data_IF_232380373942
#
_entry.id   IF_232380373942
#
_cell.length_a   1.000
_cell.length_b   1.000
_cell.length_c   1.000
_cell.angle_alpha   90.00
_cell.angle_beta   90.00
_cell.angle_gamma   90.00
#
_symmetry.space_group_name_H-M   'P 1'
#
loop_
_entity.id
_entity.type
_entity.pdbx_description
1 polymer ?
#
# COMPACT_ATOMS: atom_id res chain seq x y z
N UNK A 1 3.47 -1.46 -19.12
CA UNK A 1 4.18 -1.46 -16.95
C UNK A 1 3.34 0.14 -17.12
N UNK A 2 3.75 0.96 -17.95
CA UNK A 2 3.26 2.38 -17.46
C UNK A 2 1.87 2.41 -17.57
N UNK A 3 0.88 1.86 -18.19
CA UNK A 3 -0.82 1.67 -17.96
C UNK A 3 -1.21 1.45 -16.39
N UNK A 4 -0.72 0.51 -16.18
CA UNK A 4 -0.87 -0.52 -14.60
C UNK A 4 -0.66 0.91 -13.63
N UNK A 5 0.91 1.30 -13.57
CA UNK A 5 1.10 2.43 -12.71
C UNK A 5 0.05 3.73 -13.01
N UNK A 6 -0.11 3.93 -13.70
CA UNK A 6 -1.25 4.95 -13.89
C UNK A 6 -2.00 5.11 -13.39
N UNK A 7 -2.99 3.52 -13.73
CA UNK A 7 -3.84 3.71 -13.13
C UNK A 7 -3.79 3.29 -11.22
N UNK A 8 -3.01 2.94 -11.25
CA UNK A 8 -2.65 2.94 -9.33
C UNK A 8 -2.44 4.15 -9.13
N UNK A 9 -1.77 5.26 -9.83
CA UNK A 9 -1.51 6.59 -9.29
C UNK A 9 -3.06 7.40 -9.25
N UNK A 10 -3.38 7.25 -10.24
CA UNK A 10 -4.89 8.04 -10.35
C UNK A 10 -5.84 7.30 -9.09
N UNK A 11 -5.90 6.38 -9.07
CA UNK A 11 -6.88 5.57 -7.97
C UNK A 11 -6.36 6.05 -6.96
N UNK A 12 -5.43 6.39 -6.60
CA UNK A 12 -4.66 6.58 -5.20
C UNK A 12 -4.91 8.66 -5.06
N UNK A 13 -5.12 8.89 -6.10
CA UNK A 13 -5.56 10.79 -6.55
C UNK A 13 -6.86 10.29 -6.10
N UNK A 14 -7.88 9.78 -6.59
CA UNK A 14 -9.29 9.77 -6.13
C UNK A 14 -10.14 9.55 -5.31
N UNK A 15 -9.27 8.31 -4.44
CA UNK A 15 -9.70 7.69 -3.09
C UNK A 15 -8.07 7.52 -2.37
N UNK A 16 -7.60 9.01 -1.89
CA UNK A 16 -6.13 8.64 -0.91
C UNK A 16 -6.21 7.59 0.06
N UNK A 17 -7.42 6.91 0.80
CA UNK A 17 -7.63 6.23 2.20
C UNK A 17 -7.50 4.65 1.09
N UNK A 18 -6.63 4.09 1.72
CA UNK A 18 -6.60 2.74 1.69
C UNK A 18 -7.13 1.58 2.50
N UNK A 19 -7.93 0.52 2.09
CA UNK A 19 -8.22 -0.36 3.27
C UNK A 19 -7.26 -1.68 3.47
N UNK A 20 -6.42 -1.92 4.60
CA UNK A 20 -5.81 -2.21 5.28
C UNK A 20 -6.88 -3.10 5.89
N UNK A 21 -6.59 -4.46 5.23
CA UNK A 21 -7.46 -5.34 5.86
C UNK A 21 -6.40 -6.20 6.88
N UNK A 22 -6.69 -6.92 8.06
CA UNK A 22 -6.38 -7.52 8.41
C UNK A 22 -7.44 -9.12 9.77
N UNK A 23 -8.19 -9.25 8.54
CA UNK A 23 -9.58 -9.76 9.30
C UNK A 23 -10.68 -9.88 7.88
N UNK A 24 -11.22 -11.19 7.71
CA UNK A 24 -12.04 -11.51 6.86
C UNK A 24 -13.21 -10.69 7.17
N UNK A 25 -13.65 -10.00 8.55
CA UNK A 25 -14.34 -9.13 8.60
C UNK A 25 -14.20 -7.47 7.64
N UNK A 26 -12.95 -7.25 8.16
CA UNK A 26 -12.50 -6.25 6.86
C UNK A 26 -12.76 -6.49 5.64
N UNK A 27 -12.42 -7.41 5.30
CA UNK A 27 -12.77 -7.71 3.57
C UNK A 27 -14.48 -7.15 3.79
N UNK A 28 -14.76 -8.05 4.09
CA UNK A 28 -16.79 -7.65 4.06
C UNK A 28 -16.63 -6.30 4.18
N UNK A 29 -16.23 -5.62 4.51
CA UNK A 29 -15.93 -4.26 4.79
C UNK A 29 -15.91 -3.53 3.73
N UNK A 30 -14.75 -3.40 3.08
CA UNK A 30 -13.79 -3.17 2.16
C UNK A 30 -14.54 -3.72 0.35
N UNK A 31 -14.97 -4.70 0.73
CA UNK A 31 -16.26 -4.72 -0.62
C UNK A 31 -17.11 -4.49 -0.38
N UNK A 32 -17.55 -3.45 0.46
CA UNK A 32 -19.08 -2.49 0.53
C UNK A 32 -18.49 -1.29 0.33
N UNK A 33 -17.12 -1.12 0.29
CA UNK A 33 -16.81 0.55 0.78
C UNK A 33 -16.93 1.29 -0.63
N UNK A 34 -16.43 2.05 -0.63
CA UNK A 34 -16.26 3.54 -1.25
C UNK A 34 -14.45 3.55 -1.71
N UNK A 35 -13.31 2.58 -1.06
CA UNK A 35 -12.34 2.46 -1.11
C UNK A 35 -12.16 1.99 -2.53
N UNK A 36 -10.91 2.15 -3.78
CA UNK A 36 -10.69 1.49 -4.82
C UNK A 36 -9.39 0.90 -4.28
N UNK A 37 -8.53 1.04 -3.57
CA UNK A 37 -7.70 0.16 -3.51
C UNK A 37 -7.53 -0.89 -2.11
N UNK A 38 -6.61 -1.51 -2.38
CA UNK A 38 -6.72 -2.63 -0.66
C UNK A 38 -5.84 -2.89 -0.55
N UNK A 39 -5.13 -3.26 0.67
CA UNK A 39 -4.19 -3.88 1.20
C UNK A 39 -4.37 -5.19 1.77
N UNK A 40 -3.83 -6.22 1.43
CA UNK A 40 -3.66 -7.39 2.28
C UNK A 40 -2.81 -7.53 3.30
N UNK A 41 -2.45 -7.95 4.46
CA UNK A 41 -2.07 -7.99 6.11
C UNK A 41 -1.83 -8.90 6.27
N UNK A 42 -2.72 -9.48 6.33
CA UNK A 42 -3.19 -11.29 6.33
C UNK A 42 -3.97 -12.10 5.37
N UNK A 43 -4.01 -13.60 5.94
CA UNK A 43 -3.79 -14.79 5.17
C UNK A 43 -3.05 -15.66 5.05
N UNK A 44 -3.58 -16.98 4.45
CA UNK A 44 -2.44 -17.94 4.33
C UNK A 44 -1.92 -18.42 2.82
N UNK A 45 -1.16 -18.70 2.60
CA UNK A 45 -0.93 -19.62 1.12
C UNK A 45 -2.57 -20.20 0.77
N UNK A 46 -3.30 -21.05 1.49
CA UNK A 46 -4.37 -21.63 0.99
C UNK A 46 -5.36 -21.02 0.94
N UNK A 47 -5.59 -19.53 1.75
CA UNK A 47 -6.85 -18.58 1.93
C UNK A 47 -6.53 -17.62 0.85
N UNK A 48 -5.53 -16.82 0.55
CA UNK A 48 -5.51 -15.58 -0.34
C UNK A 48 -5.59 -15.01 -1.50
N UNK A 49 -5.81 -16.43 -2.25
CA UNK A 49 -6.21 -16.37 -4.05
C UNK A 49 -7.88 -16.15 -3.81
N UNK A 50 -8.37 -16.65 -2.90
CA UNK A 50 -9.81 -16.45 -2.79
C UNK A 50 -10.34 -15.42 -2.25
N UNK A 51 -9.79 -14.71 -1.46
CA UNK A 51 -9.66 -13.35 -1.03
C UNK A 51 -9.44 -12.13 -1.81
N UNK A 52 -8.38 -12.51 -2.55
CA UNK A 52 -7.93 -11.40 -3.55
C UNK A 52 -9.29 -11.22 -5.10
N UNK A 53 -9.52 -12.94 -5.05
CA UNK A 53 -10.52 -12.73 -6.23
C UNK A 53 -11.74 -12.03 -5.54
N UNK A 54 -12.46 -11.92 -4.57
CA UNK A 54 -13.43 -11.54 -3.60
C UNK A 54 -13.52 -9.90 -4.02
N UNK A 55 -12.27 -9.42 -3.80
CA UNK A 55 -11.73 -7.69 -3.72
C UNK A 55 -11.85 -7.52 -5.11
N UNK A 56 -11.14 -8.41 -5.78
CA UNK A 56 -10.79 -7.96 -7.56
C UNK A 56 -12.66 -7.82 -8.08
N UNK A 57 -13.59 -8.79 -7.40
CA UNK A 57 -14.92 -8.51 -8.22
C UNK A 57 -15.56 -7.47 -7.82
N UNK A 58 -15.24 -7.03 -6.92
CA UNK A 58 -15.56 -5.64 -6.09
C UNK A 58 -15.17 -4.27 -7.53
N UNK A 59 -13.83 -4.61 -8.23
CA UNK A 59 -13.54 -3.49 -9.21
C UNK A 59 -12.46 -3.31 -8.71
N UNK A 60 -12.04 -3.54 -7.59
CA UNK A 60 -10.64 -2.94 -6.20
C UNK A 60 -9.09 -3.38 -6.86
N UNK A 61 -8.88 -2.26 -6.60
CA UNK A 61 -6.69 -3.02 -7.02
C UNK A 61 -6.09 -3.38 -5.85
N UNK A 62 -5.96 -4.14 -6.16
CA UNK A 62 -5.67 -5.33 -4.74
C UNK A 62 -3.43 -5.54 -4.64
N UNK A 63 -3.45 -5.32 -3.13
CA UNK A 63 -2.00 -5.13 -2.86
C UNK A 63 -1.78 -6.32 -1.70
N UNK A 64 -0.82 -7.62 -2.49
CA UNK A 64 -0.66 -8.58 -1.04
C UNK A 64 0.67 -7.94 -0.10
N UNK A 65 0.40 -8.05 0.91
CA UNK A 65 1.91 -7.91 1.92
C UNK A 65 2.63 -8.91 2.20
N UNK A 66 3.26 -9.54 1.17
CA UNK A 66 4.60 -10.90 1.01
C UNK A 66 4.68 -10.97 1.93
N UNK A 67 5.35 -10.80 2.90
CA UNK A 67 5.66 -10.60 4.65
C UNK A 67 4.88 -11.25 5.81
N UNK A 68 3.68 -10.80 4.98
CA UNK A 68 2.19 -11.31 6.29
C UNK A 68 1.51 -12.09 5.86
N UNK A 69 1.83 -12.67 4.78
CA UNK A 69 0.98 -14.18 4.47
C UNK A 69 1.41 -15.38 4.68
N UNK A 70 0.86 -16.38 5.98
CA UNK A 70 1.56 -17.15 6.22
C UNK A 70 1.82 -18.52 5.46
N UNK A 71 2.74 -18.85 5.57
CA UNK A 71 2.83 -20.02 4.61
C UNK A 71 4.24 -19.19 3.83
N UNK A 72 4.46 -18.44 3.10
CA UNK A 72 5.19 -17.64 2.25
C UNK A 72 6.44 -17.57 3.15
N UNK A 73 7.94 -17.40 2.05
CA UNK A 73 8.91 -17.28 2.47
C UNK A 73 9.75 -15.86 2.18
N UNK A 74 10.90 -15.47 2.73
CA UNK A 74 11.30 -14.14 2.17
C UNK A 74 11.95 -14.21 0.87
N UNK A 75 12.44 -15.37 0.19
CA UNK A 75 12.66 -15.82 -1.01
C UNK A 75 11.78 -15.38 -2.54
N UNK A 76 11.93 -14.95 -3.39
CA UNK A 76 12.12 -14.79 -4.30
C UNK A 76 10.65 -15.39 -4.76
N UNK A 77 10.62 -16.67 -4.52
CA UNK A 77 9.36 -17.85 -5.11
C UNK A 77 7.96 -17.29 -4.43
N UNK A 78 8.38 -16.37 -3.29
CA UNK A 78 7.01 -15.86 -2.66
C UNK A 78 6.21 -14.77 -4.13
N UNK A 79 7.33 -14.06 -4.61
CA UNK A 79 6.21 -13.11 -5.86
C UNK A 79 6.12 -14.02 -6.55
N UNK A 80 6.63 -15.47 -7.14
CA UNK A 80 6.36 -15.99 -7.91
C UNK A 80 4.92 -16.70 -8.04
N UNK A 81 4.76 -17.20 -6.44
CA UNK A 81 3.26 -17.39 -5.61
C UNK A 81 2.24 -16.88 -6.04
N UNK A 82 2.50 -15.25 -5.72
CA UNK A 82 1.16 -14.76 -6.18
C UNK A 82 1.16 -14.14 -7.10
N UNK A 83 2.37 -14.08 -7.75
CA UNK A 83 1.58 -13.73 -9.33
C UNK A 83 1.15 -14.78 -10.22
N UNK A 84 1.60 -16.03 -9.86
CA UNK A 84 0.78 -16.90 -10.35
C UNK A 84 -0.19 -17.72 -9.94
N UNK A 85 -0.66 -17.68 -8.20
CA UNK A 85 -1.81 -18.30 -8.17
C UNK A 85 -2.97 -17.11 -7.61
N UNK A 86 -2.59 -15.81 -7.42
CA UNK A 86 -3.82 -15.18 -7.51
C UNK A 86 -3.82 -13.66 -8.82
N UNK A 87 -4.56 -13.09 -8.34
CA UNK A 87 -5.45 -12.27 -9.16
C UNK A 87 -4.87 -10.36 -8.87
N UNK A 88 -4.25 -10.93 -7.59
CA UNK A 88 -3.45 -9.33 -7.00
C UNK A 88 -2.73 -8.43 -8.03
N UNK A 89 -3.27 -7.31 -8.33
CA UNK A 89 -2.10 -5.96 -8.99
C UNK A 89 -1.20 -6.32 -8.37
N UNK A 90 -0.68 -6.17 -7.17
CA UNK A 90 0.57 -5.95 -6.83
C UNK A 90 1.32 -6.85 -5.56
N UNK A 91 2.27 -6.11 -5.24
CA UNK A 91 2.97 -6.61 -4.28
C UNK A 91 3.24 -5.93 -3.17
N UNK A 92 3.39 -5.65 -2.15
CA UNK A 92 3.90 -4.72 -0.27
C UNK A 92 4.72 -6.09 -0.32
N UNK A 93 6.05 -5.58 0.19
CA UNK A 93 7.27 -5.99 1.07
C UNK A 93 8.11 -4.94 1.55
N UNK A 94 8.93 -5.79 2.96
CA UNK A 94 10.08 -5.00 3.41
C UNK A 94 11.00 -5.46 2.79
N UNK A 95 11.48 -6.54 1.81
CA UNK A 95 12.71 -7.05 1.51
C UNK A 95 12.48 -6.69 -0.49
N UNK A 96 13.78 -6.02 -0.81
CA UNK A 96 14.48 -5.43 -2.13
C UNK A 96 14.58 -6.66 -2.51
N UNK A 97 14.28 -7.76 -2.26
CA UNK A 97 14.64 -9.28 -3.61
C UNK A 97 13.33 -9.18 -4.01
N UNK A 98 12.17 -9.47 -2.99
CA UNK A 98 11.06 -9.99 -3.99
C UNK A 98 10.18 -8.75 -4.47
N UNK A 99 10.23 -7.36 -4.11
CA UNK A 99 10.42 -5.99 -4.55
C UNK A 99 10.40 -6.30 -6.33
N UNK A 100 12.09 -6.42 -6.39
CA UNK A 100 12.81 -6.49 -7.76
C UNK A 100 12.10 -7.94 -8.78
N UNK A 101 11.80 -9.41 -7.59
CA UNK A 101 11.19 -10.27 -8.49
C UNK A 101 9.67 -10.02 -8.53
N UNK A 102 9.09 -9.47 -8.09
CA UNK A 102 7.24 -8.98 -8.51
C UNK A 102 7.58 -7.94 -9.87
N UNK A 103 8.33 -7.28 -9.48
CA UNK A 103 8.71 -6.44 -10.88
C UNK A 103 9.03 -6.55 -11.99
N UNK A 104 9.81 -7.77 -11.86
CA UNK A 104 10.59 -8.48 -13.25
C UNK A 104 8.98 -9.49 -13.94
N UNK A 105 7.80 -9.75 -12.71
CA UNK A 105 7.13 -10.87 -13.11
C UNK A 105 5.74 -9.77 -13.90
N UNK A 106 5.76 -7.84 -14.30
CA UNK A 106 5.11 -7.35 -13.99
C UNK A 106 3.85 -6.96 -13.28
N UNK A 107 3.87 -7.06 -11.74
CA UNK A 107 3.64 -7.04 -11.30
C UNK A 107 3.51 -5.59 -10.45
N UNK A 108 2.88 -5.05 -9.85
CA UNK A 108 2.49 -3.59 -8.97
C UNK A 108 3.77 -3.49 -8.01
N UNK A 109 4.32 -2.49 -7.21
CA UNK A 109 5.54 -2.91 -6.46
C UNK A 109 5.26 -2.08 -5.31
N UNK A 110 4.78 -2.06 -3.89
CA UNK A 110 4.93 -1.42 -3.02
C UNK A 110 6.38 -1.51 -1.91
N UNK A 111 7.39 -0.64 -1.77
CA UNK A 111 8.49 -1.17 -1.05
C UNK A 111 7.64 -0.02 0.59
N UNK A 112 7.32 -1.19 1.33
CA UNK A 112 7.25 -0.97 2.89
C UNK A 112 8.98 -0.48 3.65
N UNK A 113 9.08 0.77 4.31
CA UNK A 113 10.13 1.12 5.18
C UNK A 113 9.40 1.62 6.58
N UNK A 114 10.38 1.14 7.61
CA UNK A 114 9.98 1.60 9.00
C UNK A 114 11.07 2.65 9.15
N UNK A 115 10.66 4.08 9.56
CA UNK A 115 11.09 5.22 9.66
C UNK A 115 11.57 5.04 11.61
N UNK A 116 12.62 5.44 11.80
CA UNK A 116 13.12 5.11 13.11
C UNK A 116 14.20 6.11 13.39
N UNK A 117 15.15 6.17 12.88
CA UNK A 117 16.33 7.07 12.72
C UNK A 117 16.71 7.52 11.12
N UNK A 118 18.36 8.17 11.49
CA UNK A 118 18.85 8.79 9.85
C UNK A 118 19.09 7.73 9.17
N UNK A 119 19.59 6.20 10.09
CA UNK A 119 19.75 5.10 8.84
C UNK A 119 18.25 4.68 7.92
N UNK A 120 17.49 4.24 8.36
CA UNK A 120 16.47 3.76 7.84
C UNK A 120 15.61 5.35 7.14
N UNK A 121 16.15 6.43 7.15
CA UNK A 121 15.22 7.60 6.34
C UNK A 121 16.53 7.82 5.21
N UNK A 122 17.16 7.26 5.14
CA UNK A 122 18.77 7.06 3.95
C UNK A 122 18.44 5.75 3.18
N UNK A 123 18.30 4.86 4.06
CA UNK A 123 17.60 3.51 3.47
C UNK A 123 15.99 3.76 2.12
N UNK A 124 15.13 4.57 3.09
CA UNK A 124 14.34 5.15 1.59
C UNK A 124 14.94 5.62 0.45
N UNK A 125 15.96 6.54 0.84
CA UNK A 125 16.55 7.39 -0.79
C UNK A 125 17.26 6.55 -1.58
N UNK A 126 17.62 5.39 -0.82
CA UNK A 126 18.70 4.85 -1.60
C UNK A 126 17.95 3.78 -2.85
N UNK A 127 16.64 3.41 -1.82
CA UNK A 127 15.98 2.30 -2.48
C UNK A 127 14.69 2.25 -3.03
N UNK A 128 13.87 3.75 -2.88
CA UNK A 128 12.88 3.82 -3.02
C UNK A 128 12.91 3.80 -4.63
N UNK A 129 13.75 3.99 -5.64
CA UNK A 129 13.04 3.67 -6.74
C UNK A 129 13.27 2.24 -7.52
N UNK A 130 13.49 1.55 -6.53
CA UNK A 130 13.10 0.02 -6.79
C UNK A 130 11.64 -0.03 -7.09
N UNK A 131 10.52 0.07 -6.39
CA UNK A 131 9.50 0.69 -6.62
C UNK A 131 8.49 0.99 -7.21
N UNK A 132 7.22 1.23 -7.31
CA UNK A 132 6.55 1.98 -8.09
C UNK A 132 5.41 2.90 -6.73
N UNK A 133 6.14 2.82 -5.65
CA UNK A 133 5.55 3.16 -4.71
C UNK A 133 6.65 3.00 -3.19
N UNK A 134 6.26 3.85 -2.38
CA UNK A 134 6.98 3.51 -0.86
C UNK A 134 5.56 3.74 -0.07
N UNK A 135 5.97 2.87 0.75
CA UNK A 135 4.84 3.16 2.07
C UNK A 135 5.68 3.23 3.30
N UNK A 136 5.70 4.12 3.84
CA UNK A 136 6.10 4.77 5.29
C UNK A 136 5.27 4.26 6.61
N UNK A 137 6.08 3.76 7.50
CA UNK A 137 5.58 3.79 8.88
C UNK A 137 6.66 4.61 10.47
N UNK A 138 6.09 4.66 11.09
CA UNK A 138 4.78 5.43 10.96
C UNK A 138 4.02 6.56 10.26
N UNK A 139 2.73 6.72 9.60
CA UNK A 139 2.16 7.84 8.97
C UNK A 139 2.16 8.83 9.82
N UNK A 140 2.36 9.11 10.98
CA UNK A 140 1.65 10.24 11.66
C UNK A 140 3.18 10.69 11.87
N UNK A 141 4.31 11.43 10.67
CA UNK A 141 5.27 11.84 10.88
C UNK A 141 5.44 13.14 9.78
N UNK A 142 4.26 14.05 10.06
CA UNK A 142 4.20 15.17 8.89
C UNK A 142 5.76 15.89 8.38
N UNK A 143 6.74 16.19 9.55
CA UNK A 143 7.87 17.05 9.10
C UNK A 143 8.71 15.78 8.53
N UNK A 144 9.06 14.66 8.43
CA UNK A 144 9.60 13.44 7.64
C UNK A 144 9.22 13.50 6.19
N UNK A 145 7.94 13.01 6.35
CA UNK A 145 7.43 13.02 4.68
C UNK A 145 7.72 14.56 4.18
N UNK A 146 7.27 15.77 4.44
CA UNK A 146 7.71 17.06 4.15
C UNK A 146 9.21 16.68 3.63
N UNK A 147 10.55 16.49 4.30
CA UNK A 147 11.70 16.36 3.80
C UNK A 147 11.77 14.91 2.59
N UNK A 148 11.02 13.72 3.00
CA UNK A 148 11.19 12.86 1.95
C UNK A 148 11.15 13.23 0.21
N UNK A 149 9.60 14.26 0.46
CA UNK A 149 9.01 14.41 -0.64
C UNK A 149 9.73 14.68 -1.79
N UNK A 150 10.72 15.75 -1.43
CA UNK A 150 11.52 16.69 -2.59
C UNK A 150 12.57 15.52 -2.72
N UNK A 151 12.82 14.53 -2.11
CA UNK A 151 14.14 13.55 -2.88
C UNK A 151 13.75 12.23 -3.38
N UNK A 152 12.50 11.89 -3.42
CA UNK A 152 12.06 11.12 -3.80
C UNK A 152 10.60 11.08 -4.95
N UNK A 153 10.67 10.11 -6.35
CA UNK A 153 9.80 10.47 -7.51
C UNK A 153 8.47 9.60 -7.01
N UNK A 154 8.68 8.58 -6.47
CA UNK A 154 7.82 7.70 -6.06
C UNK A 154 6.75 8.27 -5.00
N UNK A 155 5.40 7.87 -5.58
CA UNK A 155 4.27 7.92 -4.43
C UNK A 155 4.47 7.90 -3.17
N UNK A 156 4.31 8.64 -2.55
CA UNK A 156 4.16 8.17 -0.80
C UNK A 156 2.88 7.78 -0.43
N UNK A 157 3.14 6.75 0.51
CA UNK A 157 1.58 6.16 1.05
C UNK A 157 2.45 6.11 2.48
N UNK A 158 1.61 6.57 3.75
CA UNK A 158 1.61 7.23 4.69
C UNK A 158 0.55 6.46 5.76
N UNK A 159 1.29 5.04 6.12
CA UNK A 159 0.94 4.01 7.26
C UNK A 159 1.45 3.77 8.50
N UNK A 160 0.25 3.25 9.28
CA UNK A 160 0.53 2.99 10.60
C UNK A 160 0.39 3.96 11.84
N UNK A 161 -0.22 3.65 13.15
CA UNK A 161 -0.42 4.68 13.84
C UNK A 161 -1.60 6.01 13.70
N UNK A 162 -1.86 6.17 12.16
CA UNK A 162 -3.52 6.87 11.98
C UNK A 162 -4.12 6.58 12.69
N UNK A 163 -4.64 7.35 13.77
CA UNK A 163 -5.64 7.66 15.13
C UNK A 163 -7.12 8.36 14.31
N UNK A 164 -7.06 9.32 13.62
CA UNK A 164 -7.90 10.14 13.17
C UNK A 164 -8.11 10.60 12.06
N UNK A 165 -8.95 11.59 11.68
CA UNK A 165 -9.54 12.45 10.40
C UNK A 165 -7.88 13.38 10.26
N UNK A 166 -7.75 14.32 11.52
CA UNK A 166 -6.43 14.67 11.53
C UNK A 166 -5.05 14.24 11.36
N UNK A 167 -4.79 13.15 11.63
CA UNK A 167 -3.61 12.31 11.15
C UNK A 167 -3.34 12.04 9.69
N UNK A 168 -4.78 12.09 9.27
CA UNK A 168 -5.11 11.51 7.83
C UNK A 168 -4.30 12.90 6.96
N UNK A 169 -5.28 13.91 7.36
CA UNK A 169 -5.36 15.53 6.45
C UNK A 169 -3.98 15.96 7.03
N UNK A 170 -3.26 15.74 7.88
CA UNK A 170 -1.36 16.07 8.27
C UNK A 170 -0.04 15.32 7.18
N UNK A 171 -0.78 13.76 7.02
CA UNK A 171 0.22 13.09 6.35
C UNK A 171 -0.07 13.53 4.69
N UNK A 172 -1.12 13.71 3.99
CA UNK A 172 -1.27 13.92 2.91
C UNK A 172 -0.98 15.69 2.81
N UNK A 173 -1.02 16.82 3.65
CA UNK A 173 -0.82 17.89 3.41
C UNK A 173 0.76 17.63 3.29
N UNK A 174 1.46 16.78 4.02
CA UNK A 174 2.54 16.47 4.30
C UNK A 174 3.36 15.77 3.17
N UNK A 175 2.82 15.69 1.70
CA UNK A 175 2.97 15.28 0.55
C UNK A 175 2.71 13.81 0.43
N UNK A 176 2.29 12.86 1.50
CA UNK A 176 1.62 11.79 0.82
C UNK A 176 0.68 11.64 0.00
N UNK A 177 0.80 10.78 -1.39
CA UNK A 177 -0.06 10.59 -2.21
C UNK A 177 -1.84 10.01 -1.81
N UNK A 178 -1.25 8.95 -0.29
CA UNK A 178 -2.24 8.25 -0.01
C UNK A 178 -1.89 8.16 1.31
N UNK A 179 -2.92 7.51 2.47
CA UNK A 179 -2.85 6.90 3.60
C UNK A 179 -3.12 5.67 3.29
N UNK A 180 -2.90 4.25 4.09
CA UNK A 180 -3.66 3.52 4.58
C UNK A 180 -3.84 3.27 6.19
N UNK A 181 -5.08 2.57 5.98
CA UNK A 181 -5.72 2.00 7.67
C UNK A 181 -6.33 1.21 7.58
N UNK A 182 -6.17 0.61 8.81
CA UNK A 182 -6.93 -0.69 9.58
C UNK A 182 -8.50 -0.33 9.95
N UNK A 183 -8.64 1.20 10.06
CA UNK A 183 -9.76 1.51 10.53
C UNK A 183 -10.84 2.01 9.62
N UNK A 184 -11.63 1.10 10.13
CA UNK A 184 -13.29 1.01 8.50
C UNK A 184 -13.52 2.70 8.76
N UNK A 185 -13.89 3.53 9.96
CA UNK A 185 -14.21 4.77 9.78
C UNK A 185 -13.35 5.86 9.27
N UNK A 186 -11.93 5.86 9.36
CA UNK A 186 -10.81 6.74 7.98
C UNK A 186 -11.12 6.09 6.96
N UNK A 187 -11.81 5.03 6.51
CA UNK A 187 -11.47 4.51 4.65
C UNK A 187 -13.11 4.80 4.67
N UNK A 188 -13.87 4.97 4.84
CA UNK A 188 -15.04 4.73 4.64
C UNK A 188 -16.31 5.60 4.63
N UNK A 189 -16.16 6.86 5.09
CA UNK A 189 -16.74 7.88 4.92
C UNK A 189 -16.09 9.03 4.57
N UNK A 190 -16.62 9.60 3.03
CA UNK A 190 -15.62 9.98 2.21
C UNK A 190 -15.25 11.47 2.62
N UNK A 191 -13.78 11.37 2.36
CA UNK A 191 -12.98 12.65 2.99
C UNK A 191 -13.26 13.15 1.80
N UNK A 192 -14.06 14.70 1.72
CA UNK A 192 -14.44 15.58 0.35
C UNK A 192 -13.59 16.28 0.56
N UNK A 193 -11.86 16.16 -0.34
CA UNK A 193 -11.20 17.02 0.18
C UNK A 193 -11.46 18.34 -1.34
N UNK A 194 -12.50 19.05 -0.15
CA UNK A 194 -12.11 20.52 -1.25
C UNK A 194 -10.68 21.14 -1.48
N UNK A 195 -10.89 20.95 -2.72
CA UNK A 195 -9.42 21.80 -3.39
C UNK A 195 -9.19 22.98 -3.66
N UNK A 196 -8.86 23.29 -2.26
CA UNK A 196 -8.35 24.72 -2.47
C UNK A 196 -7.31 25.28 -3.56
N UNK A 197 -7.89 25.80 -5.08
CA UNK A 197 -7.02 26.08 -6.85
C UNK A 197 -6.61 27.10 -5.44
#
# INVERSE_FOLDING_TARGET
>A
MDHKREKMVDALQDCPVIAALKSDAGLEKAVRSDCTTVFFLYGTILDIASHVERVKQAGKIVFVHADLIEGLTARDITADFIAQNTQADGIISTRPNIIRRAKALGLLTIQRFFLFDSLSFENVLRQSSNADAVDLLPGTMPRVLERLKPQIRQPIIASGLLSDKQDVVAALSAGAQAVSTTKPELGLQGISFEQNR
#
